data_IF_200092845506
#
_entry.id   IF_200092845506
#
_cell.length_a   1.000
_cell.length_b   1.000
_cell.length_c   1.000
_cell.angle_alpha   90.00
_cell.angle_beta   90.00
_cell.angle_gamma   90.00
#
_symmetry.space_group_name_H-M   'P 1'
#
loop_
_entity.id
_entity.type
_entity.pdbx_description
1 polymer ?
#
# COMPACT_ATOMS: atom_id res chain seq x y z
N UNK A 1 -7.34 4.28 -11.27
CA UNK A 1 -7.00 2.27 -11.03
C UNK A 1 -5.32 2.61 -9.96
N UNK A 2 -5.13 3.76 -10.30
CA UNK A 2 -3.93 3.77 -8.68
C UNK A 2 -4.28 3.43 -7.09
N UNK A 3 -5.41 3.77 -6.64
CA UNK A 3 -5.79 3.27 -5.47
C UNK A 3 -6.17 1.67 -5.54
N UNK A 4 -6.99 1.21 -6.31
CA UNK A 4 -7.27 -0.33 -6.13
C UNK A 4 -6.19 -1.00 -6.53
N UNK A 5 -5.57 -1.27 -7.11
CA UNK A 5 -3.49 -0.95 -7.83
C UNK A 5 -3.05 -1.19 -6.15
N UNK A 6 -3.00 -0.13 -5.47
CA UNK A 6 -1.91 -0.26 -4.18
C UNK A 6 -2.89 -1.16 -2.91
N UNK A 7 -4.15 -0.97 -2.79
CA UNK A 7 -4.74 -2.21 -2.14
C UNK A 7 -4.50 -3.24 -2.14
N UNK A 8 -4.65 -4.09 -3.54
CA UNK A 8 -3.91 -5.26 -3.77
C UNK A 8 -2.45 -5.60 -3.47
N UNK A 9 -1.65 -4.61 -3.81
CA UNK A 9 -0.02 -4.61 -3.27
C UNK A 9 0.05 -4.83 -1.69
N UNK A 10 -0.48 -4.01 -0.97
CA UNK A 10 -0.86 -3.66 0.64
C UNK A 10 -1.55 -5.17 1.01
N UNK A 11 -2.76 -5.50 0.86
CA UNK A 11 -2.93 -7.33 1.07
C UNK A 11 -1.67 -8.53 0.49
N UNK A 12 -0.98 -8.01 -0.58
CA UNK A 12 0.15 -9.30 -0.97
C UNK A 12 1.27 -8.69 0.19
N UNK A 13 1.44 -7.77 0.31
CA UNK A 13 2.85 -7.63 1.26
C UNK A 13 2.85 -7.89 2.67
N UNK A 14 1.35 -7.48 3.14
CA UNK A 14 1.16 -8.18 4.68
C UNK A 14 0.77 -9.75 4.60
N UNK A 15 1.01 -10.54 3.40
CA UNK A 15 0.96 -11.69 3.04
C UNK A 15 2.53 -11.98 3.52
N UNK A 16 3.21 -11.62 2.68
CA UNK A 16 4.67 -11.76 2.25
C UNK A 16 5.33 -11.73 3.95
N UNK A 17 4.90 -10.18 4.82
CA UNK A 17 5.78 -9.98 5.92
C UNK A 17 5.29 -11.36 6.99
N UNK A 18 4.05 -11.60 6.74
CA UNK A 18 4.02 -12.74 7.60
C UNK A 18 4.59 -13.79 7.57
N UNK A 19 4.60 -14.68 6.26
CA UNK A 19 4.48 -15.72 5.72
C UNK A 19 6.02 -15.75 5.29
N UNK A 20 6.60 -14.92 4.86
CA UNK A 20 8.60 -14.91 4.64
C UNK A 20 9.58 -15.49 5.53
N UNK A 21 10.15 -16.09 5.45
CA UNK A 21 11.56 -16.87 6.26
C UNK A 21 12.37 -15.83 6.42
N UNK A 22 12.86 -15.05 4.83
CA UNK A 22 13.56 -14.02 4.58
C UNK A 22 13.47 -12.90 5.52
N UNK A 23 14.56 -11.74 5.97
CA UNK A 23 14.31 -11.35 6.64
C UNK A 23 14.30 -9.73 6.01
N UNK A 24 14.90 -10.17 4.63
CA UNK A 24 15.31 -8.87 3.69
C UNK A 24 13.64 -8.50 3.17
N UNK A 25 12.70 -9.57 2.51
CA UNK A 25 11.42 -9.33 2.17
C UNK A 25 10.31 -9.01 3.15
N UNK A 26 10.49 -9.37 4.64
CA UNK A 26 9.75 -8.89 5.70
C UNK A 26 9.99 -7.32 5.05
N UNK A 27 11.27 -6.16 5.60
CA UNK A 27 11.74 -5.35 5.29
C UNK A 27 11.06 -5.00 4.64
N UNK A 28 11.33 -5.07 3.46
CA UNK A 28 10.52 -4.78 2.10
C UNK A 28 9.24 -4.79 1.76
N UNK A 29 8.40 -5.54 2.23
CA UNK A 29 6.97 -5.81 2.56
C UNK A 29 5.97 -4.65 3.62
N UNK A 30 6.72 -4.04 5.09
CA UNK A 30 6.90 -3.35 5.62
C UNK A 30 6.46 -2.32 4.98
N UNK A 31 7.85 -1.65 4.37
CA UNK A 31 7.72 -0.47 3.99
C UNK A 31 6.55 -0.64 2.58
N UNK A 32 6.68 -1.44 1.89
CA UNK A 32 5.33 -1.27 0.86
C UNK A 32 4.12 -1.17 1.11
N UNK A 33 3.87 -1.55 2.78
CA UNK A 33 2.53 -1.51 3.20
C UNK A 33 2.86 -0.11 3.84
N UNK A 34 3.58 0.38 4.19
CA UNK A 34 3.53 2.39 5.12
C UNK A 34 3.41 3.08 3.79
N UNK A 35 4.44 2.66 2.76
CA UNK A 35 4.21 3.72 1.35
C UNK A 35 3.04 3.91 0.59
N UNK A 36 2.13 2.16 0.50
CA UNK A 36 1.37 2.15 -0.53
C UNK A 36 0.02 2.87 -0.06
N UNK A 37 -0.19 2.95 1.80
CA UNK A 37 -1.14 3.53 2.52
C UNK A 37 -0.95 4.71 2.54
N UNK A 38 0.16 5.09 2.67
CA UNK A 38 0.05 6.93 2.75
C UNK A 38 0.47 7.20 1.18
N UNK A 39 0.21 6.65 0.34
CA UNK A 39 -0.15 7.14 -0.95
C UNK A 39 -1.94 6.84 -1.55
N UNK A 40 -2.44 5.58 -1.05
CA UNK A 40 -3.98 5.68 -1.10
C UNK A 40 -4.71 7.21 -0.37
N UNK A 41 -3.76 7.14 0.82
CA UNK A 41 -4.70 8.36 1.47
C UNK A 41 -4.34 9.77 1.02
N UNK A 42 -3.26 10.20 0.53
CA UNK A 42 -3.27 10.89 -0.52
C UNK A 42 -3.99 11.41 -1.84
N UNK A 43 -4.30 9.77 -2.47
CA UNK A 43 -4.52 9.90 -3.54
C UNK A 43 -6.56 10.16 -3.34
N UNK A 44 -6.88 9.70 -2.73
CA UNK A 44 -7.75 10.15 -1.75
C UNK A 44 -8.12 11.75 -1.35
N UNK A 45 -7.39 12.11 -0.94
CA UNK A 45 -7.29 13.40 -0.59
C UNK A 45 -7.20 13.86 -1.89
N UNK A 46 -6.71 14.00 -3.21
CA UNK A 46 -6.74 14.68 -4.14
C UNK A 46 -7.72 14.56 -4.98
N UNK A 47 -8.25 13.28 -4.98
CA UNK A 47 -9.66 12.57 -5.77
C UNK A 47 -11.23 13.52 -5.29
N UNK A 48 -10.86 13.83 -3.69
CA UNK A 48 -11.34 14.67 -2.92
C UNK A 48 -11.43 15.95 -3.35
N UNK A 49 -10.05 16.19 -3.40
CA UNK A 49 -10.01 18.28 -3.44
C UNK A 49 -10.11 18.52 -4.78
N UNK A 50 -10.30 17.24 -5.83
CA UNK A 50 -10.09 17.84 -7.20
C UNK A 50 -12.05 17.69 -7.90
N UNK A 51 -12.70 16.82 -7.57
CA UNK A 51 -13.83 16.91 -8.12
C UNK A 51 -14.96 16.62 -6.81
N UNK A 52 -14.41 16.43 -5.63
CA UNK A 52 -15.57 16.76 -4.77
C UNK A 52 -16.64 15.63 -4.15
N UNK A 53 -15.89 15.00 -4.80
CA UNK A 53 -16.07 12.97 -4.30
C UNK A 53 -15.33 11.92 -4.37
#
# INVERSE_FOLDING_TARGET
MMVPHHQSAVEMARVAEARSQRPEIKGLAADIVRSQDAEIEQMKGWRKAWYGS
#
